data_IF_396413378822
#
_entry.id   IF_396413378822
#
_cell.length_a   1.000
_cell.length_b   1.000
_cell.length_c   1.000
_cell.angle_alpha   90.00
_cell.angle_beta   90.00
_cell.angle_gamma   90.00
#
_symmetry.space_group_name_H-M   'P 1'
#
loop_
_entity.id
_entity.type
_entity.pdbx_description
1 polymer ?
#
# COMPACT_ATOMS: atom_id res chain seq x y z
N UNK A 1 -11.24 5.99 -18.00
CA UNK A 1 -11.34 5.96 -16.76
C UNK A 1 -11.24 4.70 -16.30
N UNK A 2 -10.73 3.71 -15.48
CA UNK A 2 -10.10 2.60 -15.13
C UNK A 2 -11.84 2.74 -14.16
N UNK A 3 -12.28 1.47 -13.89
CA UNK A 3 -13.46 1.47 -12.36
C UNK A 3 -12.89 1.74 -11.31
N UNK A 4 -11.38 1.65 -11.12
CA UNK A 4 -10.65 1.75 -9.40
C UNK A 4 -10.62 3.47 -9.43
N UNK A 5 -10.00 3.77 -10.12
CA UNK A 5 -9.59 5.22 -10.74
C UNK A 5 -11.00 6.31 -10.10
N UNK A 6 -12.32 5.79 -10.24
CA UNK A 6 -13.50 5.79 -10.69
C UNK A 6 -13.73 5.92 -8.94
N UNK A 7 -14.06 4.83 -8.54
CA UNK A 7 -13.84 4.60 -7.02
C UNK A 7 -13.46 5.71 -6.29
N UNK A 8 -12.08 6.21 -6.66
CA UNK A 8 -11.15 7.00 -5.80
C UNK A 8 -11.49 8.26 -6.20
N UNK A 9 -12.03 8.53 -6.78
CA UNK A 9 -12.24 9.84 -7.64
C UNK A 9 -13.13 10.39 -6.80
N UNK A 10 -14.16 9.62 -6.14
CA UNK A 10 -15.26 9.80 -5.38
C UNK A 10 -15.05 9.92 -3.97
N UNK A 11 -14.25 9.01 -3.32
CA UNK A 11 -13.90 9.03 -2.23
C UNK A 11 -12.20 10.08 -2.10
N UNK A 12 -11.98 10.88 -3.29
CA UNK A 12 -10.90 11.68 -3.24
C UNK A 12 -11.71 13.09 -2.63
N UNK A 13 -12.94 13.26 -3.46
CA UNK A 13 -13.77 14.31 -3.08
C UNK A 13 -14.16 14.37 -1.23
N UNK A 14 -14.17 13.43 -0.79
CA UNK A 14 -14.15 13.23 0.89
C UNK A 14 -12.69 12.96 1.74
N UNK A 15 -11.79 12.29 0.86
CA UNK A 15 -10.36 12.21 1.68
C UNK A 15 -9.41 12.07 0.42
N UNK A 16 -8.40 13.13 0.52
CA UNK A 16 -7.07 13.55 -0.57
C UNK A 16 -6.62 12.15 -0.51
N UNK A 17 -6.94 11.04 -1.30
CA UNK A 17 -6.14 10.04 -1.71
C UNK A 17 -4.66 9.93 -2.18
N UNK A 18 -3.33 10.30 -1.27
CA UNK A 18 -2.33 10.68 -1.56
C UNK A 18 -1.69 9.70 -1.17
N UNK A 19 -0.54 9.19 -1.90
CA UNK A 19 0.95 8.13 -1.85
C UNK A 19 1.69 9.49 -1.82
N UNK A 20 2.84 9.05 -1.47
CA UNK A 20 4.23 9.59 -0.70
C UNK A 20 5.21 8.35 -1.16
N UNK A 21 6.26 8.78 -1.99
CA UNK A 21 7.59 8.55 -1.87
C UNK A 21 8.52 9.32 -1.33
N UNK A 22 9.79 8.27 -0.44
CA UNK A 22 10.21 9.47 0.11
C UNK A 22 11.98 8.86 -0.04
N UNK A 23 12.68 9.45 -0.31
CA UNK A 23 14.18 9.42 -0.90
C UNK A 23 15.15 10.17 0.23
N UNK A 24 16.12 9.37 0.52
CA UNK A 24 16.89 10.28 1.38
C UNK A 24 18.61 10.01 1.03
N UNK A 25 18.84 11.32 0.46
CA UNK A 25 20.07 11.49 -0.12
C UNK A 25 21.34 11.88 0.99
N UNK A 26 22.84 11.50 0.93
CA UNK A 26 23.49 11.79 2.06
C UNK A 26 23.84 13.21 1.46
N UNK A 27 23.49 14.53 1.14
CA UNK A 27 24.41 16.01 0.47
C UNK A 27 22.96 16.48 0.36
N UNK A 28 23.56 18.11 -0.35
CA UNK A 28 22.59 18.64 -0.96
C UNK A 28 22.51 18.12 -2.66
N UNK A 29 21.27 18.49 -2.89
CA UNK A 29 21.18 18.13 -4.91
C UNK A 29 20.65 19.10 -5.34
N UNK A 30 20.96 19.83 -6.39
CA UNK A 30 20.68 20.39 -7.07
C UNK A 30 19.29 20.64 -7.93
N UNK A 31 18.59 21.59 -7.31
CA UNK A 31 17.09 21.87 -7.41
C UNK A 31 16.92 22.18 -8.85
N UNK A 32 17.58 22.68 -9.77
CA UNK A 32 17.51 22.61 -11.15
C UNK A 32 17.56 22.00 -11.72
N UNK A 33 18.62 20.23 -11.94
CA UNK A 33 18.57 19.32 -12.25
C UNK A 33 17.48 18.40 -11.94
N UNK A 34 17.10 18.65 -10.43
CA UNK A 34 15.97 18.09 -10.07
C UNK A 34 14.35 18.18 -10.45
N UNK A 35 14.39 19.47 -11.00
CA UNK A 35 13.29 20.13 -10.95
C UNK A 35 12.83 19.67 -12.94
N UNK A 36 14.41 19.66 -13.41
CA UNK A 36 14.37 18.89 -14.62
C UNK A 36 13.91 17.72 -15.29
N UNK A 37 14.33 16.92 -13.84
CA UNK A 37 14.06 15.83 -14.06
C UNK A 37 12.70 15.30 -13.97
N UNK A 38 12.09 16.14 -12.99
CA UNK A 38 10.74 15.82 -12.57
C UNK A 38 10.32 16.21 -13.75
N UNK A 39 10.32 17.26 -14.23
CA UNK A 39 9.26 18.02 -15.42
C UNK A 39 9.57 16.86 -16.33
N UNK A 40 10.59 16.00 -16.41
CA UNK A 40 10.36 15.31 -18.03
C UNK A 40 9.99 14.26 -17.58
N UNK A 41 9.84 13.45 -16.57
CA UNK A 41 9.24 11.84 -16.04
C UNK A 41 7.98 12.13 -16.50
N UNK A 42 7.76 13.58 -15.74
CA UNK A 42 5.96 13.79 -15.54
C UNK A 42 5.35 13.82 -17.17
N UNK A 43 6.30 14.41 -17.87
CA UNK A 43 6.07 14.90 -19.62
C UNK A 43 5.57 13.46 -20.35
N UNK A 44 7.01 12.76 -19.86
CA UNK A 44 6.13 11.09 -20.80
C UNK A 44 5.31 10.31 -19.74
N UNK A 45 4.47 10.68 -19.30
CA UNK A 45 3.75 9.87 -17.95
C UNK A 45 2.15 10.75 -18.20
N UNK A 46 1.67 9.66 -19.75
CA UNK A 46 0.06 10.51 -19.98
C UNK A 46 -0.67 10.22 -18.45
N UNK A 47 -0.74 9.64 -17.93
CA UNK A 47 -1.12 9.37 -16.68
C UNK A 47 -1.43 10.81 -15.84
N UNK A 48 -0.09 11.19 -15.72
CA UNK A 48 0.18 12.01 -14.71
C UNK A 48 -0.42 13.41 -15.31
N UNK A 49 -0.10 13.47 -16.57
CA UNK A 49 -0.94 14.70 -17.62
C UNK A 49 -2.69 15.18 -17.51
N UNK A 50 -2.75 14.06 -17.37
CA UNK A 50 -4.65 13.42 -16.80
C UNK A 50 -5.28 14.35 -15.91
N UNK A 51 -6.25 15.22 -16.27
CA UNK A 51 -6.96 16.15 -15.24
C UNK A 51 -8.25 15.43 -15.30
N UNK A 52 -8.84 15.41 -14.06
CA UNK A 52 -10.10 14.51 -13.81
C UNK A 52 -10.84 15.71 -13.43
N UNK A 53 -12.72 15.80 -14.19
CA UNK A 53 -13.55 17.00 -14.15
C UNK A 53 -13.86 16.54 -12.88
N UNK A 54 -14.89 17.94 -12.28
CA UNK A 54 -15.64 17.20 -11.05
C UNK A 54 -16.41 16.00 -10.64
N UNK A 55 -16.85 15.19 -11.81
CA UNK A 55 -17.86 14.24 -12.26
C UNK A 55 -17.03 12.96 -11.80
N UNK A 56 -15.52 13.06 -11.71
CA UNK A 56 -14.62 11.82 -11.50
C UNK A 56 -14.93 11.29 -12.94
N UNK A 57 -14.94 12.20 -14.41
CA UNK A 57 -14.37 11.53 -15.47
C UNK A 57 -13.66 12.17 -15.88
N UNK A 58 -13.21 11.17 -16.93
CA UNK A 58 -11.12 12.00 -17.18
C UNK A 58 -11.73 12.78 -18.42
N UNK A 59 -11.26 14.33 -18.07
CA UNK A 59 -11.39 15.08 -18.44
C UNK A 59 -10.44 15.30 -20.09
N UNK A 60 -10.39 15.89 -20.74
CA UNK A 60 -9.52 16.08 -22.11
C UNK A 60 -8.06 15.85 -21.64
N UNK A 61 -7.32 15.20 -21.69
CA UNK A 61 -5.31 15.45 -21.90
C UNK A 61 -5.16 16.40 -22.18
N UNK A 62 -4.53 17.19 -21.05
CA UNK A 62 -4.19 18.47 -21.13
C UNK A 62 -3.40 18.51 -22.42
N UNK A 63 -3.15 18.46 -23.40
CA UNK A 63 -2.32 18.40 -24.38
C UNK A 63 -1.25 19.58 -24.49
N UNK A 64 -1.72 20.75 -24.09
CA UNK A 64 -0.99 21.95 -24.14
C UNK A 64 -0.59 22.70 -23.43
N UNK A 65 -0.12 22.16 -22.29
CA UNK A 65 0.80 23.20 -21.02
C UNK A 65 1.10 21.78 -20.11
N UNK A 66 2.35 20.85 -20.36
CA UNK A 66 3.34 20.64 -18.80
C UNK A 66 3.14 22.32 -18.60
N UNK A 67 2.42 23.00 -17.62
CA UNK A 67 2.56 24.03 -16.45
C UNK A 67 4.12 23.83 -16.20
N UNK A 68 4.97 24.82 -16.33
CA UNK A 68 6.24 25.03 -15.68
C UNK A 68 6.20 25.37 -14.43
N UNK A 69 4.88 25.01 -13.73
CA UNK A 69 4.71 25.32 -12.41
C UNK A 69 4.70 23.65 -11.80
N UNK A 70 5.32 22.48 -11.98
CA UNK A 70 5.86 21.69 -11.29
C UNK A 70 7.38 22.01 -10.68
N UNK A 71 6.79 22.96 -10.09
CA UNK A 71 8.38 23.41 -9.11
C UNK A 71 8.63 22.39 -7.97
N UNK A 72 9.96 21.93 -7.49
CA UNK A 72 9.96 21.66 -6.28
C UNK A 72 9.86 22.76 -5.10
N UNK A 73 9.10 22.18 -4.41
CA UNK A 73 9.20 22.85 -2.56
C UNK A 73 10.17 22.89 -2.08
N UNK A 74 11.25 23.79 -2.21
CA UNK A 74 11.67 23.92 -1.13
C UNK A 74 11.36 23.86 0.67
N UNK A 75 11.72 23.25 1.83
CA UNK A 75 11.60 23.15 2.87
C UNK A 75 12.74 23.28 3.52
N UNK A 76 12.73 23.55 4.78
CA UNK A 76 13.65 23.35 5.88
C UNK A 76 13.41 23.05 7.53
N UNK A 77 14.01 21.89 7.91
CA UNK A 77 13.38 21.81 9.54
C UNK A 77 14.09 22.63 10.71
N UNK A 78 13.76 23.36 11.07
CA UNK A 78 14.51 24.10 11.68
C UNK A 78 15.28 23.62 13.29
N UNK A 79 14.40 22.73 13.80
CA UNK A 79 15.26 21.76 14.39
C UNK A 79 15.78 20.64 14.28
N UNK A 80 17.15 19.89 14.22
CA UNK A 80 17.64 18.39 13.96
C UNK A 80 16.65 17.46 14.78
N UNK A 81 15.19 17.94 14.91
CA UNK A 81 14.19 16.75 15.63
C UNK A 81 13.70 16.18 14.68
N UNK A 82 13.59 14.73 14.40
CA UNK A 82 12.98 13.90 14.02
C UNK A 82 11.65 14.26 13.99
N UNK A 83 11.18 14.41 15.14
CA UNK A 83 9.83 14.67 15.22
C UNK A 83 9.27 15.87 14.02
N UNK A 84 9.91 16.82 14.05
CA UNK A 84 9.42 18.00 13.55
C UNK A 84 10.13 17.76 11.50
N UNK A 85 10.69 16.51 11.13
CA UNK A 85 10.47 16.02 9.64
C UNK A 85 9.28 15.17 9.64
N UNK A 86 8.99 13.95 10.49
CA UNK A 86 7.86 13.18 10.51
C UNK A 86 6.76 13.91 10.24
N UNK A 87 6.88 15.48 11.15
CA UNK A 87 5.50 16.14 11.01
C UNK A 87 5.38 16.97 9.84
N UNK A 88 6.52 16.96 9.26
CA UNK A 88 6.55 17.87 8.20
C UNK A 88 5.79 17.12 7.04
N UNK A 89 6.38 15.75 6.63
CA UNK A 89 6.21 14.44 5.56
C UNK A 89 4.67 14.49 6.11
N UNK A 90 4.12 14.12 6.66
CA UNK A 90 2.53 13.95 7.30
C UNK A 90 1.99 14.88 6.53
N UNK A 91 2.04 16.29 6.92
CA UNK A 91 1.57 17.27 6.25
C UNK A 91 1.58 17.70 5.15
N UNK A 92 2.80 17.60 4.24
CA UNK A 92 2.89 17.10 2.91
C UNK A 92 1.83 16.73 2.20
N UNK A 93 1.66 15.26 2.83
CA UNK A 93 0.65 14.22 2.19
C UNK A 93 -1.07 14.95 2.64
N UNK A 94 -1.21 15.43 4.00
CA UNK A 94 -2.35 15.69 4.21
C UNK A 94 -2.80 17.26 3.96
N UNK A 95 -1.79 17.85 4.06
CA UNK A 95 -2.81 19.43 3.99
C UNK A 95 -2.33 20.23 2.22
N UNK A 96 -1.19 19.89 1.93
CA UNK A 96 -0.76 20.25 0.68
C UNK A 96 -1.42 18.73 -0.89
N UNK A 97 -2.41 18.51 -0.41
CA UNK A 97 -3.07 17.73 -1.48
C UNK A 97 -2.85 18.02 -2.83
N UNK A 98 -2.66 16.92 -4.04
CA UNK A 98 -2.91 17.05 -5.25
C UNK A 98 -3.89 17.20 -5.74
N UNK A 99 -4.93 18.43 -6.01
CA UNK A 99 -6.04 18.67 -6.87
C UNK A 99 -5.58 18.08 -8.17
N UNK A 100 -6.18 17.16 -8.26
CA UNK A 100 -6.41 16.24 -9.67
C UNK A 100 -6.81 17.07 -10.98
N UNK A 101 -7.96 18.00 -10.33
CA UNK A 101 -9.21 18.67 -11.04
C UNK A 101 -7.92 19.93 -11.33
N UNK A 102 -7.04 20.27 -11.19
CA UNK A 102 -6.35 21.72 -11.28
C UNK A 102 -4.70 21.70 -11.73
N UNK A 103 -4.54 20.75 -11.48
CA UNK A 103 -2.52 20.17 -11.75
C UNK A 103 -2.59 19.34 -12.01
N UNK A 104 -1.27 18.77 -12.15
CA UNK A 104 -0.80 17.80 -12.58
C UNK A 104 -0.36 16.51 -11.48
N UNK A 105 -0.86 15.57 -11.26
CA UNK A 105 -0.87 14.80 -10.35
C UNK A 105 0.08 14.36 -9.15
N UNK A 106 1.22 15.36 -9.19
CA UNK A 106 2.51 15.00 -8.40
C UNK A 106 3.09 16.28 -8.15
N UNK A 107 2.87 16.26 -6.34
CA UNK A 107 4.20 17.76 -6.17
C UNK A 107 5.67 17.17 -5.94
N UNK A 108 6.10 17.88 -5.73
CA UNK A 108 7.73 17.39 -5.46
C UNK A 108 8.14 18.37 -4.17
N UNK A 109 8.70 17.82 -2.90
CA UNK A 109 9.01 18.64 -1.75
C UNK A 109 10.68 18.43 -1.65
N UNK A 110 12.09 18.98 -1.34
CA UNK A 110 12.91 19.01 -1.25
C UNK A 110 13.65 19.79 -0.25
N UNK A 111 13.51 18.59 0.55
CA UNK A 111 13.53 19.22 2.10
C UNK A 111 15.02 19.41 2.37
N UNK A 112 15.82 19.95 3.22
CA UNK A 112 16.71 20.25 4.01
C UNK A 112 16.68 19.69 5.61
N UNK A 113 17.57 18.74 5.68
CA UNK A 113 17.16 17.96 7.22
C UNK A 113 18.98 17.35 7.53
N UNK A 114 19.65 18.34 8.16
CA UNK A 114 20.45 17.63 8.68
C UNK A 114 21.79 17.89 7.98
N UNK A 115 22.42 16.85 7.32
CA UNK A 115 23.42 17.21 6.33
C UNK A 115 22.86 15.70 5.60
N UNK A 116 21.71 15.72 5.40
CA UNK A 116 20.73 14.64 4.26
C UNK A 116 19.67 16.03 3.18
N UNK A 117 19.65 15.26 2.38
CA UNK A 117 18.32 15.72 1.82
C UNK A 117 17.52 14.85 1.35
N UNK A 118 16.11 15.35 1.67
CA UNK A 118 15.02 14.49 1.93
C UNK A 118 13.94 14.56 0.78
N UNK A 119 14.07 14.12 -0.33
CA UNK A 119 13.14 14.28 -1.61
C UNK A 119 11.59 13.61 -1.26
N UNK A 120 10.59 14.40 -1.04
CA UNK A 120 9.25 13.66 -1.23
C UNK A 120 8.40 14.15 -2.31
N UNK A 121 8.03 12.94 -3.18
CA UNK A 121 7.50 12.72 -3.92
C UNK A 121 5.85 12.39 -3.53
N UNK A 122 4.79 13.46 -3.56
CA UNK A 122 2.97 13.19 -3.20
C UNK A 122 2.67 13.44 -4.57
N UNK A 123 2.29 12.19 -4.76
CA UNK A 123 1.10 11.88 -5.83
C UNK A 123 -0.23 11.58 -5.37
N UNK A 124 -1.13 11.78 -6.22
CA UNK A 124 -2.53 11.10 -6.08
C UNK A 124 -2.67 9.98 -6.49
N UNK A 125 -3.48 9.25 -5.45
CA UNK A 125 -3.63 7.56 -5.10
C UNK A 125 -4.59 6.94 -6.56
N UNK A 126 -5.20 8.29 -7.40
CA UNK A 126 -6.32 8.04 -8.48
C UNK A 126 -5.02 7.58 -9.76
N UNK A 127 -3.73 8.02 -9.59
CA UNK A 127 -3.07 8.12 -10.64
C UNK A 127 -1.75 7.07 -10.38
N UNK A 128 -1.91 6.85 -9.10
CA UNK A 128 -0.22 6.19 -9.12
C UNK A 128 -0.31 5.22 -7.71
N UNK A 129 0.10 3.88 -7.42
CA UNK A 129 0.07 2.85 -6.53
C UNK A 129 1.63 2.86 -6.21
N UNK A 130 1.56 2.19 -5.19
CA UNK A 130 3.22 2.23 -4.75
C UNK A 130 3.87 1.65 -6.03
N UNK A 131 3.60 0.48 -6.33
CA UNK A 131 5.07 0.01 -7.98
C UNK A 131 4.59 1.62 -8.70
N UNK A 132 3.71 2.20 -9.11
CA UNK A 132 4.20 3.03 -10.15
C UNK A 132 5.01 4.35 -9.42
N UNK A 133 4.73 4.54 -7.98
CA UNK A 133 5.61 5.74 -6.81
C UNK A 133 6.57 5.52 -7.09
N UNK A 134 7.19 3.78 -6.79
CA UNK A 134 8.86 3.45 -7.03
C UNK A 134 9.34 3.45 -8.53
N UNK A 135 8.72 3.55 -9.33
CA UNK A 135 9.20 3.33 -11.02
C UNK A 135 9.31 4.50 -10.99
N UNK A 136 8.54 5.58 -10.79
CA UNK A 136 8.59 6.51 -11.16
C UNK A 136 9.86 7.54 -9.71
N UNK A 137 9.91 7.55 -8.93
CA UNK A 137 11.50 7.35 -8.21
C UNK A 137 12.13 7.03 -8.77
N UNK A 138 12.61 5.76 -9.37
CA UNK A 138 13.51 5.21 -9.93
C UNK A 138 13.61 5.83 -11.49
N UNK A 139 13.14 6.49 -12.13
CA UNK A 139 13.04 6.70 -12.97
C UNK A 139 13.68 8.21 -13.08
N UNK A 140 12.75 9.34 -12.11
CA UNK A 140 13.63 10.84 -11.62
C UNK A 140 14.90 10.23 -11.47
N UNK A 141 15.51 9.30 -10.76
CA UNK A 141 16.90 8.79 -10.07
C UNK A 141 17.66 9.23 -11.32
N UNK A 142 17.53 8.19 -12.32
CA UNK A 142 18.31 7.64 -13.71
C UNK A 142 18.27 9.22 -14.15
N UNK A 143 17.13 10.27 -14.45
CA UNK A 143 16.95 11.59 -15.06
C UNK A 143 18.03 11.97 -14.68
N UNK A 144 17.84 12.25 -13.38
CA UNK A 144 18.76 13.10 -12.65
C UNK A 144 20.29 12.76 -12.78
N UNK A 145 20.59 11.87 -12.76
CA UNK A 145 21.87 11.00 -13.39
C UNK A 145 22.63 11.57 -14.09
N UNK A 146 21.55 11.25 -15.38
CA UNK A 146 21.81 11.50 -16.96
C UNK A 146 21.88 12.92 -17.18
N UNK A 147 21.29 13.86 -16.33
CA UNK A 147 21.55 15.24 -16.50
C UNK A 147 22.83 15.79 -15.27
N UNK A 148 23.18 14.79 -14.33
CA UNK A 148 24.44 15.22 -13.58
C UNK A 148 25.65 14.86 -14.09
N UNK A 149 25.47 13.80 -15.24
CA UNK A 149 26.42 13.56 -16.30
C UNK A 149 26.86 14.35 -17.46
N UNK A 150 25.80 15.48 -17.75
CA UNK A 150 25.86 16.09 -18.96
C UNK A 150 24.78 15.65 -20.25
N UNK A 151 24.48 14.42 -20.00
CA UNK A 151 23.46 13.74 -20.87
C UNK A 151 22.40 14.34 -21.46
N UNK A 152 21.77 14.61 -22.17
CA UNK A 152 20.49 14.35 -22.85
C UNK A 152 19.53 13.28 -22.50
N UNK A 153 18.02 14.08 -21.93
CA UNK A 153 17.12 13.38 -21.93
C UNK A 153 16.06 13.27 -23.26
N UNK A 154 16.20 11.51 -23.71
CA UNK A 154 15.40 11.35 -24.80
C UNK A 154 14.13 10.63 -24.10
N UNK A 155 13.68 11.13 -24.54
CA UNK A 155 11.74 10.93 -24.58
C UNK A 155 11.36 9.90 -25.26
N UNK A 156 11.07 8.65 -24.44
CA UNK A 156 10.09 7.99 -24.65
C UNK A 156 8.73 7.71 -23.90
N UNK A 157 7.76 7.87 -24.41
CA UNK A 157 6.02 8.09 -23.91
C UNK A 157 6.21 6.55 -23.27
N UNK A 158 5.60 6.79 -21.81
CA UNK A 158 5.38 6.23 -21.28
C UNK A 158 3.98 5.81 -21.62
N UNK A 159 3.46 4.46 -21.91
CA UNK A 159 1.79 4.45 -22.17
C UNK A 159 0.92 4.09 -20.96
N UNK A 160 -0.53 4.36 -20.64
CA UNK A 160 -0.84 4.40 -19.95
C UNK A 160 -2.23 3.32 -19.95
N UNK A 161 -2.25 2.83 -18.84
CA UNK A 161 -3.42 1.96 -18.66
C UNK A 161 -4.94 2.49 -19.23
N UNK A 162 -5.36 2.10 -20.29
CA UNK A 162 -6.84 2.45 -20.89
C UNK A 162 -8.06 1.88 -19.92
N UNK A 163 -7.61 1.32 -19.12
CA UNK A 163 -8.55 0.46 -18.01
C UNK A 163 -9.30 -0.49 -17.99
N UNK A 164 -9.18 -0.88 -19.89
CA UNK A 164 -9.86 -2.13 -20.07
C UNK A 164 -8.70 -3.69 -19.53
N UNK A 165 -8.85 -4.10 -18.71
CA UNK A 165 -9.04 -5.41 -18.27
C UNK A 165 -9.03 -5.98 -19.49
N UNK A 166 -8.87 -6.53 -20.48
CA UNK A 166 -8.86 -7.74 -21.39
C UNK A 166 -9.19 -9.24 -20.86
N UNK A 167 -10.33 -9.10 -19.86
CA UNK A 167 -10.34 -10.51 -19.21
C UNK A 167 -10.64 -11.62 -20.48
N UNK A 168 -10.01 -12.41 -20.69
CA UNK A 168 -9.75 -13.65 -21.81
C UNK A 168 -10.89 -14.24 -20.92
N UNK A 169 -11.83 -14.20 -20.62
CA UNK A 169 -13.06 -14.93 -19.47
C UNK A 169 -13.99 -15.68 -20.45
N UNK A 170 -14.47 -16.39 -20.29
CA UNK A 170 -14.95 -17.21 -21.04
C UNK A 170 -16.81 -16.72 -20.60
N UNK A 171 -18.36 -17.03 -21.79
CA UNK A 171 -18.97 -16.22 -21.23
C UNK A 171 -20.20 -16.25 -19.46
N UNK A 172 -19.48 -17.88 -19.58
CA UNK A 172 -19.79 -18.82 -18.34
C UNK A 172 -19.18 -18.33 -17.25
N UNK A 173 -17.86 -17.52 -17.26
CA UNK A 173 -17.48 -16.72 -16.26
C UNK A 173 -17.78 -15.33 -15.64
N UNK A 174 -18.12 -14.81 -16.73
CA UNK A 174 -18.31 -13.66 -16.77
C UNK A 174 -20.03 -13.22 -16.04
N UNK A 175 -20.75 -14.24 -16.52
CA UNK A 175 -22.36 -14.90 -15.34
C UNK A 175 -21.60 -15.34 -14.45
N UNK A 176 -20.63 -15.98 -13.96
CA UNK A 176 -20.66 -16.74 -12.39
C UNK A 176 -20.07 -15.27 -11.88
N UNK A 177 -18.64 -14.34 -12.40
CA UNK A 177 -18.11 -13.74 -11.47
C UNK A 177 -18.77 -12.73 -11.06
N UNK A 178 -20.40 -12.35 -11.91
CA UNK A 178 -21.51 -10.67 -11.89
C UNK A 178 -22.09 -11.89 -10.28
N UNK A 179 -22.27 -13.02 -10.80
CA UNK A 179 -23.57 -13.43 -9.85
C UNK A 179 -22.51 -13.52 -8.38
N UNK A 180 -21.30 -13.68 -8.49
CA UNK A 180 -20.63 -13.97 -7.12
C UNK A 180 -20.04 -12.11 -6.89
N UNK A 181 -20.20 -11.63 -7.60
CA UNK A 181 -19.90 -9.83 -7.21
C UNK A 181 -21.35 -9.35 -6.77
N UNK A 182 -22.99 -9.32 -7.45
CA UNK A 182 -23.79 -9.27 -6.87
C UNK A 182 -24.50 -9.81 -5.10
N UNK A 183 -24.07 -11.10 -5.07
CA UNK A 183 -24.31 -11.98 -3.43
C UNK A 183 -23.22 -11.09 -2.88
N UNK A 184 -22.20 -10.89 -3.36
CA UNK A 184 -20.98 -9.94 -2.00
C UNK A 184 -22.04 -8.39 -1.81
N UNK A 185 -22.44 -7.94 -2.86
CA UNK A 185 -22.97 -6.55 -2.10
C UNK A 185 -24.39 -6.68 -1.97
N UNK A 186 -25.03 -7.76 -1.66
CA UNK A 186 -26.40 -8.03 -1.26
C UNK A 186 -26.21 -8.14 0.48
N UNK A 187 -25.11 -9.31 -0.04
CA UNK A 187 -24.36 -9.65 1.64
C UNK A 187 -23.88 -8.43 2.50
N UNK A 188 -23.28 -7.46 1.97
CA UNK A 188 -22.76 -6.14 2.32
C UNK A 188 -23.61 -4.99 3.23
N UNK A 189 -25.21 -5.53 2.08
CA UNK A 189 -26.34 -4.55 2.06
C UNK A 189 -26.83 -4.87 3.64
N UNK A 190 -27.33 -6.28 3.94
CA UNK A 190 -27.60 -6.88 4.75
C UNK A 190 -27.05 -7.16 6.16
N UNK A 191 -25.78 -6.85 6.04
CA UNK A 191 -24.72 -7.04 6.97
C UNK A 191 -24.16 -5.92 7.73
N UNK A 192 -25.43 -5.05 7.61
CA UNK A 192 -24.95 -3.53 7.48
C UNK A 192 -25.76 -2.85 8.88
N UNK A 193 -24.43 -2.95 9.99
CA UNK A 193 -24.70 -2.21 10.90
C UNK A 193 -25.28 -0.93 11.25
N UNK A 194 -26.32 -0.62 11.12
CA UNK A 194 -26.74 1.20 11.01
C UNK A 194 -26.02 1.52 12.49
N UNK A 195 -25.42 2.78 12.27
CA UNK A 195 -25.09 4.14 12.96
C UNK A 195 -23.80 4.34 13.17
N UNK A 196 -23.11 4.15 12.12
CA UNK A 196 -21.83 4.85 12.24
C UNK A 196 -21.66 5.73 10.90
N UNK A 197 -21.79 7.50 11.68
CA UNK A 197 -21.94 8.55 10.47
C UNK A 197 -20.64 8.72 10.50
N UNK A 198 -20.14 9.12 9.25
CA UNK A 198 -19.22 9.66 8.17
C UNK A 198 -17.61 10.65 9.18
N UNK A 199 -18.59 11.66 9.78
CA UNK A 199 -18.11 12.87 10.43
C UNK A 199 -17.48 12.30 11.39
N UNK A 200 -17.05 10.97 12.18
CA UNK A 200 -16.56 10.54 13.38
C UNK A 200 -14.97 9.35 12.75
N UNK A 201 -14.61 9.91 11.32
CA UNK A 201 -13.85 9.01 10.29
C UNK A 201 -12.38 9.29 10.10
N UNK A 202 -12.36 10.60 10.34
CA UNK A 202 -11.35 11.53 9.71
C UNK A 202 -10.61 11.72 10.59
N UNK A 203 -8.90 11.09 10.84
CA UNK A 203 -7.81 11.31 11.90
C UNK A 203 -8.00 12.53 11.90
N UNK A 204 -8.19 13.29 13.20
CA UNK A 204 -7.45 14.47 13.35
C UNK A 204 -6.07 14.79 13.70
N UNK A 205 -5.49 13.96 14.25
CA UNK A 205 -3.76 13.53 14.38
C UNK A 205 -3.22 12.24 13.97
N UNK A 206 -2.29 12.37 12.97
CA UNK A 206 -2.01 10.85 12.01
C UNK A 206 -0.47 11.66 12.33
N UNK A 207 0.59 10.23 12.18
CA UNK A 207 1.81 9.79 12.91
C UNK A 207 2.21 8.54 11.97
N UNK A 208 3.43 8.91 11.41
CA UNK A 208 4.24 7.84 11.10
C UNK A 208 5.22 6.96 11.75
N UNK A 209 5.89 5.93 11.71
CA UNK A 209 6.70 4.86 12.11
C UNK A 209 7.21 4.33 11.12
N UNK A 210 8.30 4.53 10.91
CA UNK A 210 9.04 3.39 9.66
C UNK A 210 9.82 2.82 10.94
N UNK A 211 10.07 0.91 10.24
CA UNK A 211 10.92 0.23 11.05
C UNK A 211 11.77 -0.20 9.99
N UNK A 212 13.18 -1.03 10.33
CA UNK A 212 13.69 -1.48 9.85
C UNK A 212 14.29 -2.91 10.11
N UNK A 213 13.69 -3.73 9.74
CA UNK A 213 13.95 -5.01 10.89
C UNK A 213 15.03 -5.69 10.70
N UNK A 214 15.48 -6.32 11.56
CA UNK A 214 17.28 -6.99 12.35
C UNK A 214 17.24 -7.51 10.57
N UNK A 215 18.61 -7.13 10.45
CA UNK A 215 19.39 -8.07 9.26
C UNK A 215 19.05 -9.64 8.58
N UNK A 216 19.03 -10.41 9.55
CA UNK A 216 19.00 -11.44 9.41
C UNK A 216 17.07 -11.69 9.08
N UNK A 217 16.42 -11.24 9.45
CA UNK A 217 15.10 -11.24 9.85
C UNK A 217 13.93 -11.53 7.97
N UNK A 218 15.04 -10.86 6.63
CA UNK A 218 14.59 -11.66 5.75
C UNK A 218 15.08 -12.43 5.25
N UNK A 219 15.97 -12.84 5.61
CA UNK A 219 17.00 -14.33 5.28
C UNK A 219 16.25 -15.22 5.64
N UNK A 220 15.61 -15.26 6.87
CA UNK A 220 15.14 -16.09 7.89
C UNK A 220 13.78 -16.24 7.13
N UNK A 221 13.20 -15.29 6.76
CA UNK A 221 11.48 -15.43 6.52
C UNK A 221 11.67 -15.84 5.06
N UNK A 222 12.41 -15.71 3.93
CA UNK A 222 12.40 -16.18 2.91
C UNK A 222 13.08 -17.60 2.67
N UNK A 223 13.99 -18.14 3.77
CA UNK A 223 14.16 -19.25 3.96
C UNK A 223 12.94 -20.31 4.00
N UNK A 224 12.18 -19.39 5.24
CA UNK A 224 10.89 -20.47 5.43
C UNK A 224 9.63 -20.13 4.90
N UNK A 225 9.82 -19.38 3.42
CA UNK A 225 8.90 -19.02 2.20
C UNK A 225 9.34 -20.36 1.31
N UNK A 226 10.38 -20.54 1.28
CA UNK A 226 10.75 -21.95 0.46
C UNK A 226 10.59 -23.44 0.98
N UNK A 227 10.95 -23.85 2.35
CA UNK A 227 10.52 -24.50 3.43
C UNK A 227 8.82 -24.94 3.00
N UNK A 228 8.20 -23.76 2.90
CA UNK A 228 6.76 -24.10 3.30
C UNK A 228 5.25 -23.74 1.84
N UNK A 229 7.06 -23.76 0.83
CA UNK A 229 6.51 -23.83 -0.53
C UNK A 229 5.10 -22.38 -0.63
N UNK A 230 5.50 -21.46 0.20
CA UNK A 230 4.38 -19.99 0.15
C UNK A 230 4.38 -18.84 -0.42
N UNK A 231 4.40 -17.99 -0.67
CA UNK A 231 4.67 -16.81 -0.89
C UNK A 231 5.45 -15.86 0.47
N UNK A 232 6.26 -14.93 0.27
CA UNK A 232 6.29 -13.77 1.09
C UNK A 232 5.40 -13.36 2.04
N UNK A 233 3.90 -12.91 1.32
CA UNK A 233 2.82 -11.78 1.67
C UNK A 233 2.02 -12.81 2.97
N UNK A 234 1.71 -13.80 2.63
CA UNK A 234 1.12 -14.74 3.87
C UNK A 234 1.96 -14.78 5.47
N UNK A 235 2.95 -14.52 5.24
CA UNK A 235 4.01 -14.77 6.11
C UNK A 235 4.05 -13.49 7.44
N UNK A 236 3.97 -12.20 6.51
CA UNK A 236 4.27 -11.24 6.47
C UNK A 236 2.68 -10.92 7.26
N UNK A 237 1.83 -11.37 6.49
CA UNK A 237 0.21 -10.72 7.01
C UNK A 237 0.28 -12.13 8.27
N UNK A 238 0.52 -12.83 8.13
CA UNK A 238 0.33 -13.46 9.71
C UNK A 238 1.16 -12.91 10.78
N UNK A 239 2.07 -12.98 10.65
CA UNK A 239 3.28 -12.42 11.53
C UNK A 239 2.41 -10.72 12.15
N UNK A 240 1.99 -10.11 11.07
CA UNK A 240 1.29 -8.35 11.88
C UNK A 240 0.41 -8.66 12.30
N UNK A 241 -0.55 -9.86 11.89
CA UNK A 241 -2.24 -10.00 12.51
C UNK A 241 -2.18 -10.69 14.00
N UNK A 242 -1.29 -11.42 13.85
CA UNK A 242 -0.60 -11.85 15.48
C UNK A 242 -0.05 -11.12 16.50
N UNK A 243 0.65 -9.91 15.77
CA UNK A 243 1.18 -9.35 16.67
C UNK A 243 0.62 -7.97 17.13
N UNK A 244 -0.52 -7.56 16.01
CA UNK A 244 -1.54 -7.02 16.48
C UNK A 244 -2.73 -7.97 17.59
N UNK A 245 -2.71 -8.98 17.65
CA UNK A 245 -3.65 -9.47 18.18
C UNK A 245 -2.96 -9.77 19.60
N UNK A 246 -2.13 -10.19 19.46
CA UNK A 246 -1.38 -9.79 21.11
C UNK A 246 -1.19 -8.72 21.80
N UNK A 247 -0.57 -7.37 21.25
CA UNK A 247 -1.05 -6.22 21.50
C UNK A 247 -2.85 -5.46 22.07
N UNK A 248 -3.59 -6.08 21.12
CA UNK A 248 -4.78 -5.83 21.42
C UNK A 248 -5.36 -6.64 22.99
N UNK A 249 -5.46 -7.68 22.46
CA UNK A 249 -6.17 -9.08 23.58
C UNK A 249 -5.27 -9.58 24.67
N UNK A 250 -3.78 -9.79 24.35
CA UNK A 250 -3.01 -10.17 24.79
C UNK A 250 -2.55 -12.22 24.61
N UNK A 251 -1.73 -12.22 25.17
CA UNK A 251 -0.80 -13.33 24.46
C UNK A 251 -1.52 -14.92 24.43
N UNK A 252 -2.62 -14.81 25.70
CA UNK A 252 -3.74 -15.80 26.29
C UNK A 252 -4.65 -16.08 25.23
N UNK A 253 -4.81 -14.72 24.76
CA UNK A 253 -6.15 -14.18 24.19
C UNK A 253 -5.97 -14.28 22.44
N UNK A 254 -4.90 -14.88 21.62
CA UNK A 254 -5.09 -14.83 20.56
C UNK A 254 -5.63 -15.61 19.30
N UNK A 255 -6.16 -16.66 19.89
CA UNK A 255 -6.94 -17.18 18.88
C UNK A 255 -8.52 -16.75 18.22
N UNK A 256 -8.67 -16.49 16.95
CA UNK A 256 -9.49 -16.20 16.41
C UNK A 256 -9.62 -15.69 15.21
N UNK A 257 -10.66 -14.97 15.12
CA UNK A 257 -11.11 -14.91 13.63
C UNK A 257 -10.79 -13.12 13.57
N UNK A 258 -9.81 -12.36 12.28
CA UNK A 258 -9.24 -11.25 12.13
C UNK A 258 -10.19 -10.86 10.76
N UNK A 259 -10.60 -9.91 10.62
CA UNK A 259 -11.08 -9.19 9.93
C UNK A 259 -9.93 -8.22 9.23
N UNK A 260 -9.06 -8.26 7.69
CA UNK A 260 -7.57 -7.33 7.59
C UNK A 260 -8.89 -6.68 6.13
N UNK A 261 -8.15 -5.50 5.91
CA UNK A 261 -7.96 -5.08 4.15
C UNK A 261 -6.60 -5.77 3.93
N UNK A 262 -6.75 -5.97 2.77
CA UNK A 262 -5.39 -5.89 2.39
C UNK A 262 -5.79 -5.63 0.42
N UNK A 263 -4.14 -5.36 0.11
CA UNK A 263 -4.25 -4.10 -1.33
C UNK A 263 -3.68 -5.35 -1.83
N UNK A 264 -3.97 -5.82 -3.18
CA UNK A 264 -3.97 -6.80 -3.95
C UNK A 264 -3.77 -5.88 -5.00
N UNK A 265 -2.51 -6.26 -6.16
CA UNK A 265 -1.83 -5.58 -7.34
C UNK A 265 -2.19 -6.45 -8.58
N UNK A 266 -3.50 -5.98 -9.13
CA UNK A 266 -3.84 -6.81 -10.73
C UNK A 266 -2.44 -6.62 -11.66
N UNK A 267 -1.38 -5.98 -11.73
CA UNK A 267 -0.52 -6.05 -12.62
C UNK A 267 -0.52 -7.23 -13.30
N UNK A 268 -0.13 -8.10 -12.29
CA UNK A 268 -0.04 -9.53 -13.36
C UNK A 268 -0.69 -10.12 -14.02
N UNK A 269 -2.35 -9.32 -14.03
CA UNK A 269 -3.48 -10.32 -14.98
C UNK A 269 -3.35 -9.02 -15.80
N UNK A 270 -2.54 -8.26 -15.81
CA UNK A 270 -2.34 -7.18 -17.40
C UNK A 270 -1.65 -7.68 -18.50
N UNK A 271 -1.41 -7.66 -19.84
CA UNK A 271 -0.96 -7.68 -20.62
C UNK A 271 0.44 -7.11 -20.07
N UNK A 272 1.89 -8.05 -20.94
CA UNK A 272 3.19 -7.65 -20.59
C UNK A 272 3.10 -5.76 -20.94
N UNK A 273 2.55 -5.38 -22.00
CA UNK A 273 3.07 -4.02 -22.58
C UNK A 273 2.07 -2.99 -21.25
N UNK A 274 1.40 -3.80 -20.37
CA UNK A 274 0.46 -2.64 -19.45
C UNK A 274 0.85 -2.70 -17.80
N UNK A 275 1.63 -4.15 -17.80
CA UNK A 275 2.02 -4.62 -16.09
C UNK A 275 2.70 -3.35 -15.70
N UNK A 276 3.46 -2.39 -16.28
CA UNK A 276 4.72 -1.41 -16.20
C UNK A 276 3.77 -0.03 -16.54
N UNK A 277 2.55 -0.38 -16.59
CA UNK A 277 1.98 1.01 -16.71
C UNK A 277 1.87 1.96 -15.57
N UNK A 278 2.06 3.24 -15.63
CA UNK A 278 2.03 3.71 -14.40
C UNK A 278 0.83 4.40 -14.75
N UNK A 279 0.12 3.39 -13.27
CA UNK A 279 -1.31 3.86 -13.06
C UNK A 279 -1.92 3.07 -11.94
N UNK A 280 -2.93 3.19 -10.98
CA UNK A 280 -3.14 2.76 -10.27
C UNK A 280 -4.29 1.68 -10.25
N UNK A 281 -3.52 -0.37 -10.06
CA UNK A 281 -3.64 -1.24 -10.49
C UNK A 281 -3.55 -2.15 -8.77
N UNK A 282 -4.31 -1.49 -7.82
CA UNK A 282 -4.47 -2.25 -6.42
C UNK A 282 -6.13 -1.93 -6.08
N UNK A 283 -6.06 -2.97 -5.46
CA UNK A 283 -7.67 -2.97 -4.73
C UNK A 283 -7.63 -3.91 -3.70
N UNK A 284 -8.65 -3.14 -1.96
CA UNK A 284 -8.87 -3.66 -1.06
C UNK A 284 -9.36 -4.89 -1.18
N UNK A 285 -8.72 -6.19 -0.76
CA UNK A 285 -9.17 -7.52 -0.42
C UNK A 285 -9.40 -7.53 1.41
N UNK A 286 -10.70 -8.35 1.86
CA UNK A 286 -10.76 -8.77 2.90
C UNK A 286 -10.78 -10.20 3.45
N UNK A 287 -9.78 -10.46 3.59
CA UNK A 287 -9.47 -11.65 3.99
C UNK A 287 -9.77 -11.70 5.41
N UNK A 288 -10.20 -12.98 6.26
CA UNK A 288 -10.70 -13.77 7.32
C UNK A 288 -9.26 -14.59 8.01
N UNK A 289 -8.74 -13.85 8.46
CA UNK A 289 -7.62 -14.87 9.50
C UNK A 289 -7.94 -15.56 10.57
N UNK A 290 -7.94 -17.01 10.24
CA UNK A 290 -7.98 -17.42 11.22
C UNK A 290 -6.72 -17.81 12.28
N UNK A 291 -6.36 -17.39 13.40
CA UNK A 291 -4.84 -17.60 13.90
C UNK A 291 -5.22 -18.67 14.82
N UNK A 292 -4.31 -19.74 14.63
CA UNK A 292 -4.35 -20.78 15.77
C UNK A 292 -2.96 -20.92 16.27
N UNK A 293 -2.62 -21.37 17.43
CA UNK A 293 -1.42 -22.13 18.17
C UNK A 293 -0.13 -22.09 17.25
N UNK A 294 -0.47 -22.89 16.18
CA UNK A 294 0.10 -23.43 15.35
C UNK A 294 0.75 -22.36 13.95
N UNK A 295 1.54 -21.15 14.28
CA UNK A 295 1.54 -20.19 13.05
C UNK A 295 2.11 -20.49 11.82
N UNK A 296 2.08 -22.08 11.70
CA UNK A 296 2.51 -22.77 10.17
C UNK A 296 1.43 -22.97 9.71
N UNK A 297 0.35 -23.82 10.23
CA UNK A 297 -0.98 -23.92 9.81
C UNK A 297 -1.92 -22.37 9.06
N UNK A 298 -1.25 -21.48 10.39
CA UNK A 298 -2.19 -20.67 9.70
C UNK A 298 -1.79 -19.66 8.55
N UNK A 299 -0.30 -19.59 7.90
CA UNK A 299 0.63 -19.04 7.15
C UNK A 299 -0.39 -20.41 6.04
N UNK A 300 -0.20 -21.16 5.91
CA UNK A 300 -0.51 -22.23 4.90
C UNK A 300 -1.73 -22.09 4.49
N UNK A 301 -2.99 -21.77 5.65
CA UNK A 301 -4.00 -22.10 5.38
C UNK A 301 -4.42 -20.55 5.18
N UNK A 302 -3.18 -19.39 5.35
CA UNK A 302 -3.85 -18.32 4.86
C UNK A 302 -3.52 -18.17 3.01
N UNK A 303 -1.98 -18.85 2.64
CA UNK A 303 -1.56 -18.67 1.15
C UNK A 303 -2.81 -19.96 0.59
N UNK A 304 -3.89 -20.33 0.80
CA UNK A 304 -4.68 -21.15 0.16
C UNK A 304 -5.38 -20.27 0.04
N UNK A 305 -6.29 -19.58 1.18
CA UNK A 305 -7.49 -19.16 1.12
C UNK A 305 -7.08 -17.45 -0.46
N UNK A 306 -5.71 -17.13 0.10
CA UNK A 306 -5.28 -16.11 -0.79
C UNK A 306 -5.09 -16.55 -2.31
N UNK A 307 -4.52 -18.07 -2.55
CA UNK A 307 -4.53 -18.16 -4.27
C UNK A 307 -6.06 -18.85 -4.50
N UNK A 308 -6.98 -19.61 -3.66
CA UNK A 308 -8.59 -19.12 -3.59
C UNK A 308 -9.11 -18.13 -4.56
N UNK A 309 -8.56 -17.06 -3.99
CA UNK A 309 -9.01 -15.73 -4.09
C UNK A 309 -8.44 -15.69 -5.83
N UNK A 310 -7.07 -15.29 -5.48
CA UNK A 310 -6.58 -15.23 -7.10
C UNK A 310 -6.92 -15.80 -8.16
N UNK A 311 -7.30 -17.56 -8.36
CA UNK A 311 -7.96 -17.89 -9.36
C UNK A 311 -9.30 -17.36 -9.80
N UNK A 312 -10.04 -17.34 -8.53
CA UNK A 312 -11.63 -16.71 -8.93
C UNK A 312 -12.51 -15.76 -8.47
N UNK A 313 -11.85 -15.33 -7.39
CA UNK A 313 -12.47 -14.09 -6.90
C UNK A 313 -11.89 -13.20 -6.90
N UNK A 314 -10.93 -12.75 -7.85
CA UNK A 314 -10.60 -11.44 -8.14
C UNK A 314 -11.44 -10.71 -8.94
N UNK A 315 -12.06 -11.52 -9.83
CA UNK A 315 -12.58 -11.18 -11.33
C UNK A 315 -13.86 -10.73 -11.07
N UNK A 316 -14.13 -11.25 -9.60
CA UNK A 316 -15.86 -11.23 -9.32
C UNK A 316 -15.58 -9.42 -8.23
N UNK A 317 -14.32 -9.41 -7.53
CA UNK A 317 -14.15 -7.55 -7.20
C UNK A 317 -14.24 -6.76 -8.01
N UNK A 318 -14.00 -6.92 -9.61
CA UNK A 318 -13.73 -5.70 -10.52
C UNK A 318 -15.22 -5.73 -11.21
N UNK A 319 -16.21 -7.12 -11.15
CA UNK A 319 -17.19 -6.99 -11.55
C UNK A 319 -18.17 -6.22 -10.09
N UNK A 320 -17.97 -6.12 -9.27
CA UNK A 320 -18.59 -5.54 -7.93
C UNK A 320 -17.90 -4.16 -7.77
N UNK A 321 -16.93 -3.64 -8.39
CA UNK A 321 -16.78 -2.41 -8.53
C UNK A 321 -17.56 -1.91 -9.86
N UNK A 322 -17.57 -2.23 -10.72
CA UNK A 322 -18.33 -2.01 -11.94
C UNK A 322 -19.85 -1.64 -11.53
N UNK A 323 -20.29 -2.60 -10.91
CA UNK A 323 -21.62 -2.65 -10.21
C UNK A 323 -21.53 -1.69 -9.04
N UNK A 324 -20.75 -1.47 -8.27
CA UNK A 324 -20.71 0.12 -7.83
C UNK A 324 -21.11 0.97 -8.67
N UNK A 325 -20.07 1.59 -9.82
CA UNK A 325 -20.08 2.48 -10.94
C UNK A 325 -21.29 2.81 -11.06
N UNK A 326 -22.16 1.57 -11.66
CA UNK A 326 -23.44 1.84 -12.01
C UNK A 326 -24.29 2.60 -10.88
N UNK A 327 -24.33 1.72 -9.75
CA UNK A 327 -24.92 1.95 -9.11
C UNK A 327 -24.97 3.72 -8.27
N UNK A 328 -23.25 4.00 -8.47
CA UNK A 328 -23.52 5.49 -8.59
C UNK A 328 -23.75 6.46 -9.36
N UNK A 329 -24.32 5.86 -10.58
CA UNK A 329 -25.15 6.79 -11.54
C UNK A 329 -26.35 6.77 -11.19
N UNK A 330 -27.44 6.17 -10.42
CA UNK A 330 -28.44 6.10 -10.34
C UNK A 330 -29.06 6.24 -8.78
N UNK A 331 -27.67 6.15 -7.88
CA UNK A 331 -28.16 5.91 -6.45
C UNK A 331 -27.61 7.50 -5.95
N UNK A 332 -28.34 8.30 -4.93
CA UNK A 332 -27.34 9.33 -4.50
C UNK A 332 -25.79 9.44 -3.91
N UNK A 333 -25.48 10.09 -4.51
CA UNK A 333 -23.74 10.07 -4.29
C UNK A 333 -23.16 9.84 -2.80
N UNK A 334 -24.15 10.47 -1.94
CA UNK A 334 -23.41 10.18 -0.42
C UNK A 334 -24.10 8.26 -0.01
N UNK A 335 -24.57 8.15 -0.98
CA UNK A 335 -25.26 6.66 -0.63
C UNK A 335 -24.24 5.37 -0.73
N UNK A 336 -23.83 5.26 -2.17
CA UNK A 336 -22.68 4.47 -2.46
C UNK A 336 -21.16 4.84 -2.03
N UNK A 337 -21.29 6.08 -1.61
CA UNK A 337 -19.83 5.94 -0.90
C UNK A 337 -19.96 5.27 0.34
N UNK A 338 -20.89 5.69 1.52
CA UNK A 338 -21.71 5.17 2.56
C UNK A 338 -21.19 3.54 2.63
N UNK A 339 -21.64 2.92 1.54
CA UNK A 339 -21.49 1.68 1.24
C UNK A 339 -20.32 1.31 1.11
N UNK A 340 -19.55 1.91 0.41
CA UNK A 340 -17.85 1.58 0.46
C UNK A 340 -17.02 1.93 0.83
N UNK A 341 -17.11 2.68 1.99
CA UNK A 341 -16.67 3.32 2.98
C UNK A 341 -17.29 1.96 4.63
N UNK A 342 -18.04 1.84 4.36
CA UNK A 342 -19.07 0.83 5.32
C UNK A 342 -18.33 -1.11 5.38
N UNK A 343 -17.73 -1.33 3.78
CA UNK A 343 -17.12 -2.31 3.31
C UNK A 343 -15.54 -2.27 4.06
N UNK A 344 -14.94 -0.76 4.16
CA UNK A 344 -13.88 -0.95 5.12
C UNK A 344 -13.79 -1.02 6.12
N UNK A 345 -14.90 -0.23 6.93
CA UNK A 345 -15.20 -0.06 8.51
C UNK A 345 -15.35 -1.01 9.36
N UNK A 346 -15.68 -2.27 8.61
CA UNK A 346 -15.42 -3.45 9.78
C UNK A 346 -13.70 -3.56 9.92
N UNK A 347 -12.86 -3.05 9.12
CA UNK A 347 -11.59 -3.32 9.28
C UNK A 347 -10.81 -2.36 10.03
N UNK A 348 -10.22 -2.57 11.18
CA UNK A 348 -9.42 -1.54 11.88
C UNK A 348 -7.51 -1.35 11.15
N UNK A 349 -7.45 -2.73 10.71
CA UNK A 349 -6.08 -3.03 10.51
C UNK A 349 -5.74 -3.11 8.34
N UNK A 350 -5.29 -2.11 7.84
CA UNK A 350 -4.77 -2.78 6.86
C UNK A 350 -3.26 -3.17 6.37
N UNK A 351 -3.30 -3.75 5.65
CA UNK A 351 -2.06 -4.51 5.90
C UNK A 351 -1.71 -4.64 4.03
N UNK A 352 -0.42 -4.18 3.60
CA UNK A 352 0.18 -3.93 2.50
C UNK A 352 1.43 -4.85 2.11
N UNK A 353 1.63 -5.48 1.17
CA UNK A 353 3.30 -5.58 0.81
C UNK A 353 3.76 -5.36 -0.72
N UNK A 354 4.24 -4.21 -0.55
CA UNK A 354 4.64 -3.45 -2.07
C UNK A 354 5.73 -3.81 -2.74
N UNK A 355 6.26 -4.65 -2.22
CA UNK A 355 6.94 -5.81 -2.89
C UNK A 355 8.76 -5.21 -2.38
N UNK A 356 9.94 -5.51 -3.34
CA UNK A 356 11.23 -4.90 -3.65
C UNK A 356 10.84 -3.76 -4.17
N UNK A 357 12.04 -2.44 -3.52
CA UNK A 357 12.00 -1.48 -3.96
C UNK A 357 13.59 -1.25 -4.72
N UNK A 358 13.20 -1.56 -6.36
CA UNK A 358 14.48 -1.31 -6.95
C UNK A 358 14.77 0.10 -7.77
N UNK A 359 15.58 0.71 -7.51
CA UNK A 359 15.38 2.34 -7.76
C UNK A 359 16.97 2.13 -8.75
N UNK A 360 17.51 1.13 -9.19
CA UNK A 360 18.27 1.00 -10.82
C UNK A 360 19.95 1.66 -9.96
N UNK A 361 19.92 2.28 -9.40
CA UNK A 361 21.13 3.12 -8.52
C UNK A 361 21.38 3.10 -7.37
N UNK A 362 22.34 3.55 -6.83
CA UNK A 362 22.49 3.57 -5.25
C UNK A 362 23.61 5.29 -5.40
N UNK A 363 23.56 6.05 -6.25
CA UNK A 363 23.93 7.63 -5.83
C UNK A 363 22.21 8.04 -6.82
N UNK A 364 22.53 9.84 -6.40
CA UNK A 364 21.64 10.38 -7.00
C UNK A 364 22.76 11.58 -7.13
N UNK A 365 22.85 11.98 -8.24
CA UNK A 365 24.13 12.48 -8.87
C UNK A 365 25.17 11.99 -8.40
N UNK A 366 26.21 13.10 -7.36
CA UNK A 366 27.41 12.31 -7.04
C UNK A 366 27.45 12.08 -5.38
N UNK A 367 26.25 11.92 -4.87
CA UNK A 367 25.66 12.45 -3.33
C UNK A 367 25.11 10.81 -3.26
N UNK A 368 25.38 9.55 -1.94
CA UNK A 368 24.88 8.96 -1.85
C UNK A 368 23.47 8.58 -1.34
N UNK A 369 22.22 7.36 -2.45
CA UNK A 369 20.97 7.29 -1.52
C UNK A 369 21.31 6.19 -0.09
N UNK A 370 20.94 7.01 0.47
CA UNK A 370 20.91 6.68 2.15
C UNK A 370 19.89 5.61 2.55
N UNK A 371 18.41 5.79 1.86
CA UNK A 371 17.38 5.57 2.34
C UNK A 371 16.01 5.80 1.46
N UNK A 372 15.23 4.60 1.41
CA UNK A 372 13.91 4.59 0.57
C UNK A 372 12.38 4.45 1.16
N UNK A 373 11.56 4.94 1.71
CA UNK A 373 10.49 4.28 2.05
C UNK A 373 9.76 5.00 1.51
N UNK A 374 8.10 4.77 1.58
CA UNK A 374 7.01 4.92 1.37
C UNK A 374 5.49 5.03 2.37
N UNK A 375 4.14 5.83 1.83
CA UNK A 375 3.03 5.54 3.10
C UNK A 375 2.59 6.75 2.10
N UNK A 376 1.15 5.98 2.29
CA UNK A 376 -0.06 6.92 1.36
C UNK A 376 -0.34 7.13 2.53
N UNK A 377 -1.62 7.86 1.89
CA UNK A 377 -2.72 8.54 3.57
C UNK A 377 -3.72 7.59 4.22
N UNK A 378 -4.15 7.57 4.82
CA UNK A 378 -4.85 6.49 5.82
C UNK A 378 -6.17 7.28 5.17
N UNK A 379 -6.59 5.67 5.35
CA UNK A 379 -8.33 6.20 4.60
C UNK A 379 -9.00 5.65 5.54
N UNK A 380 -10.10 6.87 5.80
CA UNK A 380 -11.61 6.07 6.85
C UNK A 380 -11.46 4.57 6.57
N UNK A 381 -12.64 4.03 7.38
CA UNK A 381 -12.12 3.96 8.80
C UNK A 381 -11.39 3.29 9.39
N UNK A 382 -9.99 3.04 8.38
CA UNK A 382 -8.39 2.44 8.88
C UNK A 382 -8.30 3.18 10.12
N UNK A 383 -7.62 2.94 11.10
CA UNK A 383 -7.05 3.26 11.62
C UNK A 383 -5.62 3.25 11.89
N UNK A 384 -5.28 1.95 11.24
CA UNK A 384 -3.62 1.43 11.18
C UNK A 384 -3.45 1.32 10.09
N UNK A 385 -2.31 1.32 9.06
CA UNK A 385 -1.77 0.89 7.83
C UNK A 385 -0.46 0.35 8.00
N UNK A 386 0.28 -0.45 7.66
CA UNK A 386 1.10 -1.35 8.08
C UNK A 386 1.61 -1.66 6.47
N UNK A 387 2.47 -1.18 6.02
CA UNK A 387 3.27 -1.09 4.33
C UNK A 387 4.43 -1.90 4.84
N UNK A 388 4.76 -3.44 4.04
CA UNK A 388 5.98 -4.12 4.22
C UNK A 388 6.55 -3.78 2.75
N UNK A 389 7.93 -3.86 2.52
CA UNK A 389 8.68 -3.57 1.24
C UNK A 389 10.27 -4.46 1.86
N UNK A 390 10.66 -4.19 0.63
CA UNK A 390 12.13 -4.74 0.92
C UNK A 390 12.93 -3.37 -0.15
N UNK A 391 14.07 -3.14 0.79
CA UNK A 391 14.69 -2.00 -0.12
C UNK A 391 16.19 -2.46 1.20
N UNK A 392 17.14 -2.53 0.20
CA UNK A 392 18.75 -2.92 0.17
C UNK A 392 19.02 -3.96 0.77
N UNK A 393 18.51 -5.00 0.41
CA UNK A 393 18.34 -6.31 1.07
C UNK A 393 17.90 -6.56 2.86
N UNK A 394 17.07 -5.32 3.10
CA UNK A 394 16.22 -5.23 4.32
C UNK A 394 15.12 -4.88 3.62
N UNK A 395 14.33 -5.90 5.29
CA UNK A 395 12.89 -5.92 5.05
C UNK A 395 12.59 -4.74 6.26
N UNK A 396 11.56 -4.11 5.48
CA UNK A 396 10.99 -2.35 6.08
C UNK A 396 9.50 -2.51 6.70
N UNK A 397 8.67 -1.70 7.51
CA UNK A 397 8.13 -1.68 7.46
C UNK A 397 7.36 0.00 7.82
N UNK A 398 6.48 0.62 7.16
CA UNK A 398 6.31 1.61 7.43
C UNK A 398 4.64 1.37 7.77
N UNK A 399 4.13 2.38 9.15
CA UNK A 399 2.76 2.29 9.58
C UNK A 399 2.58 3.75 9.73
N UNK A 400 1.34 3.84 9.11
CA UNK A 400 0.32 4.94 8.92
C UNK A 400 -0.51 4.95 10.07
N UNK A 401 -0.37 5.88 11.78
CA UNK A 401 -1.88 5.68 12.08
C UNK A 401 -2.03 6.69 12.83
N UNK A 402 -3.48 6.36 13.61
CA UNK A 402 -4.22 7.50 14.11
C UNK A 402 -3.60 7.83 15.45
N UNK A 403 -3.06 8.97 15.04
CA UNK A 403 -2.22 8.92 16.71
C UNK A 403 -3.44 9.65 17.89
N UNK A 404 -4.45 10.29 17.91
CA UNK A 404 -5.26 9.85 18.85
C UNK A 404 -5.75 9.10 19.53
N UNK A 405 -5.81 7.79 18.44
CA UNK A 405 -6.29 5.95 19.49
C UNK A 405 -4.85 5.47 19.63
N UNK A 406 -4.20 5.86 18.92
CA UNK A 406 -2.55 4.71 19.55
C UNK A 406 -1.38 5.95 19.52
N UNK A 407 -0.78 5.68 20.80
CA UNK A 407 0.52 6.60 21.23
C UNK A 407 1.80 5.62 20.68
N UNK A 408 3.15 6.70 19.81
CA UNK A 408 3.85 6.52 19.59
C UNK A 408 4.21 5.04 19.75
N UNK A 409 4.21 5.41 21.35
CA UNK A 409 4.91 3.68 22.25
C UNK A 409 4.12 2.49 21.99
N UNK A 410 2.72 2.51 22.16
CA UNK A 410 2.05 1.43 21.69
C UNK A 410 2.34 1.01 20.15
N UNK A 411 2.78 1.64 18.92
CA UNK A 411 3.13 1.40 17.41
C UNK A 411 4.38 1.16 17.87
N UNK A 412 5.16 1.07 18.33
CA UNK A 412 7.24 0.71 18.67
C UNK A 412 6.60 -0.38 19.33
N UNK A 413 6.23 -0.79 20.19
CA UNK A 413 5.50 -2.09 20.97
C UNK A 413 4.98 -2.80 20.09
N UNK A 414 4.21 -2.54 19.04
CA UNK A 414 3.97 -3.51 17.92
C UNK A 414 4.52 -3.82 17.06
N UNK A 415 5.33 -3.14 16.40
CA UNK A 415 6.75 -3.59 15.73
C UNK A 415 7.52 -4.38 16.33
N UNK A 416 7.78 -4.27 17.47
CA UNK A 416 8.80 -4.97 18.07
C UNK A 416 8.47 -6.56 18.31
N UNK A 417 6.88 -6.73 18.94
CA UNK A 417 6.58 -8.27 18.40
C UNK A 417 6.28 -8.77 17.39
N UNK A 418 6.25 -8.12 16.25
CA UNK A 418 5.87 -7.98 14.62
C UNK A 418 7.30 -8.76 14.34
N UNK A 419 8.18 -8.31 14.90
CA UNK A 419 9.95 -8.23 14.79
C UNK A 419 9.93 -10.34 15.41
N UNK A 420 9.27 -10.05 16.59
CA UNK A 420 9.36 -11.41 17.07
C UNK A 420 8.41 -12.57 16.93
N UNK A 421 7.62 -12.12 15.89
CA UNK A 421 6.72 -13.64 15.32
C UNK A 421 7.49 -13.63 14.16
N UNK A 422 8.20 -12.78 13.49
CA UNK A 422 8.82 -13.09 12.45
C UNK A 422 9.90 -14.32 12.45
N UNK A 423 10.62 -13.54 13.31
CA UNK A 423 11.48 -14.41 14.18
C UNK A 423 11.50 -15.60 14.48
N UNK A 424 10.09 -16.51 15.12
CA UNK A 424 9.50 -17.48 15.49
C UNK A 424 8.96 -17.88 14.40
N UNK A 425 8.55 -17.81 13.26
CA UNK A 425 7.97 -17.96 12.39
C UNK A 425 9.55 -18.68 11.15
N UNK A 426 10.39 -17.96 11.60
CA UNK A 426 12.03 -18.43 10.75
C UNK A 426 12.26 -19.21 11.59
N UNK A 427 12.10 -20.00 12.69
CA UNK A 427 13.43 -20.62 13.62
C UNK A 427 12.38 -21.59 13.73
N UNK A 428 13.18 -22.82 13.22
CA UNK A 428 13.28 -24.16 13.08
C UNK A 428 12.99 -24.81 14.21
N UNK A 429 13.88 -24.21 15.58
CA UNK A 429 13.53 -24.71 17.04
C UNK A 429 12.96 -25.20 17.93
N UNK A 430 11.51 -24.78 17.06
CA UNK A 430 10.34 -24.71 17.81
C UNK A 430 9.60 -25.31 17.68
N UNK A 431 9.65 -26.14 16.81
CA UNK A 431 9.25 -27.64 16.09
C UNK A 431 9.88 -28.79 17.24
N UNK A 432 11.01 -28.58 17.32
CA UNK A 432 11.72 -29.69 17.89
C UNK A 432 11.38 -29.77 19.44
N UNK A 433 10.93 -28.31 20.06
CA UNK A 433 10.31 -28.24 21.39
C UNK A 433 9.12 -29.24 21.74
N UNK A 434 7.97 -28.58 20.88
CA UNK A 434 6.97 -28.90 20.47
C UNK A 434 6.64 -30.53 20.18
N UNK A 435 7.45 -31.43 19.23
CA UNK A 435 7.75 -32.88 19.07
C UNK A 435 8.36 -33.17 20.09
N UNK A 436 9.42 -32.81 20.85
CA UNK A 436 9.95 -33.34 22.31
C UNK A 436 8.96 -33.69 23.34
N UNK A 437 8.28 -32.43 23.35
CA UNK A 437 6.87 -32.40 24.33
C UNK A 437 5.82 -33.63 24.51
N UNK A 438 5.28 -33.49 22.63
CA UNK A 438 4.28 -34.23 22.33
C UNK A 438 5.08 -35.75 22.33
N UNK A 439 6.32 -35.71 22.44
CA UNK A 439 6.94 -37.29 22.44
C UNK A 439 7.22 -37.80 24.16
N UNK A 440 6.72 -36.88 24.82
CA UNK A 440 7.10 -37.11 26.49
C UNK A 440 5.69 -37.38 26.98
N UNK A 441 5.05 -36.91 25.97
CA UNK A 441 3.54 -37.00 27.13
C UNK A 441 2.91 -38.28 27.41
N UNK A 442 2.55 -39.43 28.51
CA UNK A 442 2.69 -40.67 28.92
C UNK A 442 1.28 -40.87 28.51
N UNK A 443 1.78 -41.86 27.30
CA UNK A 443 -0.60 -41.95 26.78
C UNK A 443 -1.35 -42.46 28.18
N UNK A 444 -2.32 -41.78 27.66
CA UNK A 444 -3.32 -41.98 28.73
C UNK A 444 -3.79 -43.71 28.77
N UNK A 445 -3.52 -44.78 30.07
CA UNK A 445 -3.71 -45.85 29.96
C UNK A 445 -5.20 -46.02 29.61
N UNK A 446 -5.39 -46.86 28.42
CA UNK A 446 -6.72 -47.51 27.73
C UNK A 446 -7.70 -48.02 29.19
N UNK A 447 -8.68 -47.72 28.77
CA UNK A 447 -9.20 -48.49 30.36
C UNK A 447 -9.52 -50.01 29.54
N UNK A 448 -8.98 -51.15 30.49
CA UNK A 448 -9.46 -52.18 30.39
C UNK A 448 -11.13 -52.66 30.58
N UNK A 449 -11.88 -52.81 29.15
CA UNK A 449 -12.86 -54.09 29.54
C UNK A 449 -13.06 -55.34 29.36
#
# INVERSE_FOLDING_TARGET
>A
MNDFSFQFSRLADLVNANCSEILIVGGKVSLSRLNEAIVFEVSRRKTLRRLFDSTGNTGQENRHTISPQIGVIEQEVSSHAEAELRALLVANIWENSVPVHRMHGIKAFCIAFRNLTVLQFVTSHLLSDARAGYELTADVVDSYNKLADGMELQAANIESWNGDLELRLSSLDHIRYFSIAAIRILRDFVTFERGTTMSKFVPSARDILKHVFARNTLALVLRKRMELGVTLHPILLTAAVKAWAIHKFGRDKIEGSYRIADMYSFRRYASSDIQNAYDTMVMPFFPRIKLREDVTQTVLQLQRALDKEKHGRIFAELYRQRLYRIANQVLPKNFAIQLALRCIAKTELIITNAGTIELGHTRFGNVEIVDFFSFPQLFPPGRMMIIFNTFADELRATIVYDAQRFARSEIIKLVELMEQELQLIGDDSCRQIGAAIAANDPAEPQPRH
#
